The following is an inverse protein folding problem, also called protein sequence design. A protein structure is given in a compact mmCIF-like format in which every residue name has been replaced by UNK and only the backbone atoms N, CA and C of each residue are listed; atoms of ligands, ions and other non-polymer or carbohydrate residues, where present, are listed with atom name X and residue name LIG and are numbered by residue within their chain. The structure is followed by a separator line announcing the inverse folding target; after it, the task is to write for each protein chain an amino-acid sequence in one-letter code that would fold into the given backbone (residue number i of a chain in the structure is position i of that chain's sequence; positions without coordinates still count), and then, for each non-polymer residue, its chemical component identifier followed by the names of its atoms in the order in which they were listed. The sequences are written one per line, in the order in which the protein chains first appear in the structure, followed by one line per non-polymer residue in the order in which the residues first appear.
data_IF_475234885927
#
_entry.id   IF_475234885927
#
_cell.length_a   1.000
_cell.length_b   1.000
_cell.length_c   1.000
_cell.angle_alpha   90.00
_cell.angle_beta   90.00
_cell.angle_gamma   90.00
#
_symmetry.space_group_name_H-M   'P 1'
#
loop_
_entity.id
_entity.type
_entity.pdbx_description
1 polymer ?
#
# COMPACT_ATOMS: atom_id res chain seq x y z
N UNK A 1 11.65 -27.83 16.70
CA UNK A 1 12.69 -27.44 15.31
C UNK A 1 13.93 -27.75 15.45
N UNK A 2 13.80 -28.62 14.67
CA UNK A 2 15.13 -30.00 14.31
C UNK A 2 15.18 -31.19 15.54
N UNK A 3 14.88 -32.53 14.98
CA UNK A 3 14.99 -33.81 15.86
C UNK A 3 16.39 -33.91 16.80
N UNK A 4 17.15 -33.77 15.42
CA UNK A 4 18.56 -33.91 16.16
C UNK A 4 18.76 -32.63 16.98
N UNK A 5 19.19 -32.22 17.97
CA UNK A 5 19.68 -30.45 19.00
C UNK A 5 20.96 -30.80 19.14
N UNK A 6 21.87 -31.03 18.19
CA UNK A 6 22.78 -30.68 17.59
C UNK A 6 22.64 -29.61 16.46
N UNK A 7 21.41 -29.02 15.81
CA UNK A 7 21.02 -28.31 14.91
C UNK A 7 20.13 -27.44 15.15
N UNK A 8 20.32 -25.99 14.61
CA UNK A 8 18.93 -25.10 14.75
C UNK A 8 18.14 -25.56 13.05
N UNK A 9 16.73 -25.30 13.83
CA UNK A 9 15.68 -24.83 12.59
C UNK A 9 16.27 -23.48 11.92
N UNK A 10 15.88 -23.22 10.90
CA UNK A 10 16.22 -22.19 10.39
C UNK A 10 15.00 -21.34 9.44
N UNK A 11 13.79 -21.19 10.18
CA UNK A 11 12.79 -20.56 9.39
C UNK A 11 12.66 -19.03 9.30
N UNK A 12 13.83 -18.62 10.52
CA UNK A 12 13.66 -17.13 10.16
C UNK A 12 15.14 -16.89 8.73
N UNK A 13 15.44 -17.79 8.50
CA UNK A 13 16.82 -17.52 7.69
C UNK A 13 17.93 -16.64 8.39
N UNK A 14 17.80 -16.42 9.09
CA UNK A 14 19.14 -15.67 10.45
C UNK A 14 19.62 -17.03 11.19
N UNK A 15 19.89 -18.13 10.97
CA UNK A 15 20.90 -19.13 11.46
C UNK A 15 19.82 -20.00 12.56
N UNK A 16 18.83 -19.46 13.34
CA UNK A 16 17.93 -20.10 14.42
C UNK A 16 16.84 -19.74 14.05
N UNK A 17 16.09 -20.55 14.89
CA UNK A 17 14.59 -20.14 15.01
C UNK A 17 13.94 -20.06 16.53
N UNK A 18 13.11 -19.19 17.24
CA UNK A 18 12.71 -18.90 18.43
C UNK A 18 11.63 -20.52 18.41
N UNK A 19 11.17 -20.85 19.68
CA UNK A 19 10.40 -21.80 19.81
C UNK A 19 8.97 -21.14 20.38
N UNK A 20 8.61 -19.80 19.69
CA UNK A 20 7.73 -19.34 20.30
C UNK A 20 6.54 -19.98 20.77
N UNK A 21 6.12 -21.20 20.01
CA UNK A 21 4.96 -22.00 21.12
C UNK A 21 5.61 -23.15 22.17
N UNK A 22 6.87 -23.15 22.59
CA UNK A 22 7.22 -23.47 23.74
C UNK A 22 6.56 -22.78 25.41
N UNK A 23 6.05 -24.00 26.28
CA UNK A 23 5.22 -22.40 27.62
C UNK A 23 5.98 -21.82 28.03
N UNK A 24 7.48 -21.89 27.90
CA UNK A 24 8.17 -21.26 29.18
C UNK A 24 8.82 -19.63 28.07
N UNK A 25 8.85 -20.03 26.39
CA UNK A 25 9.44 -19.01 25.58
C UNK A 25 8.10 -18.54 25.45
N UNK A 26 6.90 -18.60 25.11
CA UNK A 26 5.38 -18.50 24.82
C UNK A 26 5.09 -17.55 26.26
N UNK A 27 5.57 -17.39 27.35
CA UNK A 27 5.44 -16.59 28.44
C UNK A 27 6.73 -15.75 28.35
N UNK A 28 7.17 -15.82 28.36
CA UNK A 28 8.32 -15.10 28.06
C UNK A 28 8.37 -13.87 26.66
N UNK A 29 7.29 -14.17 26.04
CA UNK A 29 7.14 -13.19 23.88
C UNK A 29 5.78 -12.50 25.44
N UNK A 30 5.35 -12.95 26.17
CA UNK A 30 4.19 -11.99 26.54
C UNK A 30 3.91 -11.32 27.61
N UNK A 31 5.33 -12.21 28.17
CA UNK A 31 5.64 -10.29 29.42
C UNK A 31 6.68 -9.53 29.04
N UNK A 32 6.95 -9.84 27.57
CA UNK A 32 7.88 -8.60 27.18
C UNK A 32 6.65 -7.77 26.05
N UNK A 33 5.95 -8.12 25.64
CA UNK A 33 4.62 -7.43 25.17
C UNK A 33 3.89 -6.70 26.02
N UNK A 34 3.68 -7.00 27.51
CA UNK A 34 2.97 -6.32 28.48
C UNK A 34 4.07 -5.42 28.74
N UNK A 35 4.96 -5.66 28.81
CA UNK A 35 5.90 -4.52 29.78
C UNK A 35 6.29 -3.11 28.82
N UNK A 36 6.42 -3.67 27.18
CA UNK A 36 6.51 -2.97 26.90
C UNK A 36 4.86 -2.18 26.36
N UNK A 37 3.40 -2.20 26.18
CA UNK A 37 2.43 -1.74 26.55
C UNK A 37 2.11 -1.08 27.67
N UNK A 38 2.17 -2.04 29.21
CA UNK A 38 2.14 -1.46 30.43
C UNK A 38 2.71 -0.30 30.91
N UNK A 39 4.13 -0.47 30.25
CA UNK A 39 5.22 0.44 31.02
C UNK A 39 6.09 1.72 30.17
N UNK A 40 5.83 0.85 29.01
CA UNK A 40 6.79 1.89 27.67
C UNK A 40 5.50 2.78 27.05
N UNK A 41 4.14 2.26 27.76
CA UNK A 41 2.96 3.07 26.82
C UNK A 41 3.19 2.78 25.19
N UNK A 42 3.41 1.49 24.62
CA UNK A 42 3.38 1.12 23.49
C UNK A 42 1.91 0.94 22.87
N UNK A 43 2.02 1.27 21.94
CA UNK A 43 -0.14 1.22 21.22
C UNK A 43 -0.08 0.25 19.99
N UNK A 44 0.84 -0.27 20.13
CA UNK A 44 0.85 -1.80 18.91
C UNK A 44 2.50 -2.40 18.55
N UNK A 45 1.84 -3.49 17.83
CA UNK A 45 3.63 -3.84 17.54
C UNK A 45 3.07 -4.70 16.04
N UNK A 46 4.27 -4.71 15.16
CA UNK A 46 4.55 -5.02 13.89
C UNK A 46 5.57 -6.91 14.16
N UNK A 47 4.89 -7.39 13.72
CA UNK A 47 5.78 -9.08 13.75
C UNK A 47 5.90 -9.45 13.08
N UNK A 48 7.41 -9.13 12.72
CA UNK A 48 8.48 -10.14 11.79
C UNK A 48 8.56 -11.43 11.70
N UNK A 49 8.38 -11.58 10.11
CA UNK A 49 8.17 -13.19 9.61
C UNK A 49 7.04 -13.80 10.77
N UNK A 50 6.19 -13.28 10.71
CA UNK A 50 5.13 -13.84 12.33
C UNK A 50 5.06 -15.16 11.61
N UNK A 51 4.54 -15.70 10.85
CA UNK A 51 4.28 -17.20 10.39
C UNK A 51 5.30 -18.11 10.85
N UNK A 52 7.04 -17.78 11.82
CA UNK A 52 7.60 -18.07 12.52
C UNK A 52 6.59 -18.44 13.67
N UNK A 53 5.95 -17.70 14.08
CA UNK A 53 5.02 -17.69 15.55
C UNK A 53 3.97 -19.17 15.35
N UNK A 54 3.59 -19.37 13.97
CA UNK A 54 2.66 -20.30 13.64
C UNK A 54 3.04 -21.88 13.81
N UNK A 55 4.15 -21.82 13.76
CA UNK A 55 5.36 -23.08 13.75
C UNK A 55 5.42 -23.70 14.75
N UNK A 56 4.84 -25.29 14.95
CA UNK A 56 5.10 -25.79 16.74
C UNK A 56 6.49 -26.17 16.65
N UNK A 57 6.42 -27.01 17.68
CA UNK A 57 7.91 -27.14 18.68
C UNK A 57 8.71 -27.67 17.82
N UNK A 58 8.46 -28.82 16.74
CA UNK A 58 9.10 -29.62 16.03
C UNK A 58 9.31 -28.47 15.02
N UNK A 59 8.22 -27.89 14.28
CA UNK A 59 8.60 -26.86 12.63
C UNK A 59 7.50 -26.90 12.53
N UNK A 60 6.78 -27.74 12.33
CA UNK A 60 5.37 -27.75 11.45
C UNK A 60 4.10 -26.44 11.85
N UNK A 61 3.74 -26.23 10.58
CA UNK A 61 2.85 -25.24 10.68
C UNK A 61 1.47 -25.55 11.67
N UNK A 62 1.38 -24.55 12.67
CA UNK A 62 -0.02 -24.91 13.37
C UNK A 62 -0.67 -24.74 12.71
N UNK A 63 -2.50 -25.20 12.67
CA UNK A 63 -3.64 -24.48 12.51
C UNK A 63 -4.14 -23.56 13.34
N UNK A 64 -4.11 -23.89 15.04
CA UNK A 64 -4.51 -23.09 16.23
C UNK A 64 -3.03 -22.95 16.86
N UNK A 65 -2.05 -21.85 16.47
CA UNK A 65 -0.63 -21.76 17.40
C UNK A 65 -1.33 -20.83 18.65
N UNK A 66 -0.80 -21.77 20.11
CA UNK A 66 -1.19 -20.53 21.12
C UNK A 66 -0.91 -19.43 21.32
N UNK A 67 0.42 -19.42 20.70
CA UNK A 67 0.95 -18.07 21.23
C UNK A 67 0.27 -16.98 20.55
N UNK A 68 -0.18 -16.97 19.07
CA UNK A 68 -1.02 -15.92 18.02
C UNK A 68 -2.15 -15.55 19.30
N UNK A 69 -2.83 -16.37 19.41
CA UNK A 69 -4.00 -16.66 20.64
C UNK A 69 -4.19 -16.13 21.78
N UNK A 70 -3.06 -16.28 22.33
CA UNK A 70 -2.85 -15.80 23.64
C UNK A 70 -2.34 -14.34 23.50
N UNK A 71 -1.49 -14.10 22.64
CA UNK A 71 -1.22 -12.51 21.99
C UNK A 71 -2.74 -11.49 22.13
N UNK A 72 -3.38 -12.31 21.29
CA UNK A 72 -4.92 -11.70 20.84
C UNK A 72 -5.56 -11.52 21.92
N UNK A 73 -5.90 -12.42 22.75
CA UNK A 73 -7.16 -12.18 24.17
C UNK A 73 -6.65 -11.87 25.21
N UNK A 74 -4.93 -11.66 25.25
CA UNK A 74 -4.26 -10.72 26.57
C UNK A 74 -4.83 -9.77 26.86
N UNK A 75 -5.38 -9.41 28.31
CA UNK A 75 -6.63 -8.86 28.85
C UNK A 75 -5.96 -6.66 28.84
N UNK A 76 -4.19 -7.18 28.67
CA UNK A 76 -3.34 -5.78 28.82
C UNK A 76 -3.02 -5.60 27.56
N UNK A 77 -3.27 -6.73 26.67
CA UNK A 77 -3.11 -6.41 25.26
C UNK A 77 -4.15 -5.84 23.92
N UNK A 78 -5.47 -5.84 24.98
CA UNK A 78 -6.86 -6.20 24.01
C UNK A 78 -7.00 -4.74 23.64
N UNK A 79 -6.51 -3.76 24.27
CA UNK A 79 -6.26 -2.22 23.11
C UNK A 79 -5.20 -2.08 22.18
N UNK A 80 -4.51 -2.66 21.97
CA UNK A 80 -2.99 -2.36 20.83
C UNK A 80 -3.48 -3.39 19.99
N UNK A 81 -2.51 -2.61 18.83
CA UNK A 81 -2.68 -3.09 17.58
C UNK A 81 -1.69 -3.98 17.43
N UNK A 82 -2.53 -4.90 16.53
CA UNK A 82 -1.06 -6.18 16.15
C UNK A 82 -1.07 -6.22 14.45
N UNK A 83 -0.20 -6.32 14.22
CA UNK A 83 0.86 -6.72 12.54
C UNK A 83 1.35 -7.35 12.71
N UNK A 84 0.84 -8.25 11.44
CA UNK A 84 1.67 -9.57 10.93
C UNK A 84 2.64 -9.31 9.64
N UNK A 85 3.66 -9.64 9.23
CA UNK A 85 4.33 -10.22 8.55
C UNK A 85 3.69 -11.33 8.56
N UNK A 86 2.60 -11.73 7.47
CA UNK A 86 2.50 -13.80 7.43
C UNK A 86 2.89 -14.18 6.44
N UNK A 87 4.43 -14.41 6.49
CA UNK A 87 5.17 -14.97 6.13
C UNK A 87 6.70 -15.39 6.61
N UNK A 88 7.19 -16.15 5.98
CA UNK A 88 8.49 -16.78 6.69
C UNK A 88 9.30 -16.73 5.72
N UNK A 89 11.12 -17.25 5.90
CA UNK A 89 12.46 -17.33 5.17
C UNK A 89 11.64 -18.39 4.75
N UNK A 90 11.74 -19.81 5.20
CA UNK A 90 11.04 -20.65 4.36
C UNK A 90 10.30 -21.53 3.85
N UNK A 91 9.43 -20.40 3.35
CA UNK A 91 8.35 -20.29 1.84
C UNK A 91 6.97 -20.96 2.87
N UNK A 92 7.04 -20.49 4.06
CA UNK A 92 5.09 -20.17 4.28
C UNK A 92 5.07 -19.03 4.36
N UNK A 93 3.72 -19.17 3.74
CA UNK A 93 2.85 -18.04 3.18
C UNK A 93 1.47 -18.16 3.87
N UNK A 94 1.00 -17.16 4.40
CA UNK A 94 -0.20 -16.85 5.22
C UNK A 94 -1.52 -15.70 5.30
N UNK A 95 -0.73 -14.84 4.07
CA UNK A 95 -1.31 -13.41 3.69
C UNK A 95 -3.06 -14.10 3.65
N UNK A 96 -4.09 -12.96 4.36
CA UNK A 96 -5.25 -13.94 4.11
C UNK A 96 -5.75 -15.03 4.71
N UNK A 97 -4.99 -15.64 5.57
CA UNK A 97 -5.40 -17.08 6.09
C UNK A 97 -4.81 -16.76 7.73
N UNK A 98 -3.79 -16.04 8.01
CA UNK A 98 -3.32 -15.78 9.25
C UNK A 98 -4.33 -15.60 10.75
N UNK A 99 -4.22 -16.50 11.75
CA UNK A 99 -4.89 -16.62 12.23
C UNK A 99 -5.26 -15.56 13.30
N UNK A 100 -6.76 -15.90 13.95
CA UNK A 100 -6.82 -14.55 14.51
C UNK A 100 -7.50 -13.73 14.24
N UNK A 101 -9.25 -12.79 14.67
CA UNK A 101 -9.68 -12.24 14.26
C UNK A 101 -9.01 -10.74 14.48
N UNK A 102 -8.09 -9.81 15.08
CA UNK A 102 -8.14 -8.67 15.25
C UNK A 102 -6.27 -8.20 14.59
N UNK A 103 -5.94 -9.49 13.69
CA UNK A 103 -4.53 -9.31 13.20
C UNK A 103 -4.97 -8.88 11.86
N UNK A 104 -3.96 -7.18 12.02
CA UNK A 104 -3.93 -6.57 10.69
C UNK A 104 -2.26 -7.28 10.16
N UNK A 105 -2.43 -7.04 8.52
CA UNK A 105 -1.51 -8.38 7.85
C UNK A 105 -0.79 -7.00 6.82
N UNK A 106 0.65 -7.37 6.64
CA UNK A 106 0.96 -6.59 5.64
C UNK A 106 0.60 -7.08 4.15
N UNK A 107 0.20 -6.14 3.63
CA UNK A 107 -0.62 -6.81 2.63
C UNK A 107 0.23 -6.76 1.18
N UNK A 108 1.50 -7.74 1.29
CA UNK A 108 2.43 -8.24 0.01
C UNK A 108 1.70 -7.63 -1.83
N UNK A 109 0.40 -8.62 -1.75
CA UNK A 109 -0.23 -8.65 -2.85
C UNK A 109 -0.87 -7.09 -3.08
N UNK A 110 -0.83 -6.34 -2.25
CA UNK A 110 -1.52 -4.97 -2.91
C UNK A 110 -0.12 -4.30 -3.55
N UNK A 111 0.66 -4.61 -2.51
CA UNK A 111 2.36 -4.21 -3.29
C UNK A 111 2.69 -5.06 -4.75
N UNK A 112 2.79 -5.78 -5.10
CA UNK A 112 3.06 -6.50 -6.26
C UNK A 112 2.52 -6.47 -6.92
N UNK A 113 0.97 -6.26 -7.07
CA UNK A 113 0.01 -6.04 -7.84
C UNK A 113 -0.32 -4.48 -8.90
N UNK A 114 -0.25 -3.33 -7.51
CA UNK A 114 0.40 -2.35 -8.10
C UNK A 114 1.30 -1.98 -8.67
N UNK A 115 2.02 -2.27 -8.22
CA UNK A 115 3.45 -2.38 -8.97
C UNK A 115 3.48 -2.73 -10.61
N UNK A 116 2.93 -4.46 -10.69
CA UNK A 116 2.71 -4.67 -11.81
C UNK A 116 1.83 -3.57 -12.96
N UNK A 117 0.83 -3.11 -12.27
CA UNK A 117 -0.15 -2.66 -12.90
C UNK A 117 0.16 -1.17 -13.59
N UNK A 118 1.29 -0.35 -12.98
CA UNK A 118 1.85 0.64 -13.17
C UNK A 118 3.00 0.69 -14.11
N UNK A 119 3.52 -0.34 -13.58
CA UNK A 119 4.73 -1.01 -14.37
C UNK A 119 4.01 -1.01 -16.38
N UNK A 120 2.92 -1.52 -16.09
CA UNK A 120 1.88 -1.49 -17.53
C UNK A 120 2.24 -2.76 -17.78
N UNK A 121 1.93 -4.05 -16.73
CA UNK A 121 1.52 -5.67 -16.83
C UNK A 121 0.35 -5.95 -17.40
N UNK A 122 -0.33 -7.14 -18.14
CA UNK A 122 -1.07 -7.50 -18.64
C UNK A 122 -1.86 -8.02 -17.38
N UNK A 123 -3.56 -8.27 -17.52
CA UNK A 123 -4.34 -9.24 -16.61
C UNK A 123 -4.26 -8.15 -15.03
N UNK A 124 -3.84 -7.21 -15.15
CA UNK A 124 -4.04 -6.49 -13.86
C UNK A 124 -4.95 -6.05 -13.20
N UNK A 125 -6.19 -5.48 -13.94
CA UNK A 125 -7.27 -4.65 -13.76
C UNK A 125 -8.02 -5.73 -12.79
N UNK A 126 -7.96 -6.48 -13.10
CA UNK A 126 -9.23 -7.63 -12.03
C UNK A 126 -8.61 -7.27 -10.84
N UNK A 127 -7.16 -7.36 -10.54
CA UNK A 127 -6.76 -7.59 -9.01
C UNK A 127 -6.58 -6.46 -8.68
N UNK A 128 -6.11 -5.43 -9.11
CA UNK A 128 -5.94 -3.96 -8.86
C UNK A 128 -7.56 -3.11 -8.07
N UNK A 129 -8.70 -4.36 -8.74
CA UNK A 129 -10.29 -3.79 -8.08
C UNK A 129 -10.25 -4.28 -6.97
N UNK A 130 -9.62 -5.35 -6.48
CA UNK A 130 -9.44 -6.06 -5.39
C UNK A 130 -8.78 -5.53 -4.42
N UNK A 131 -7.41 -4.94 -4.69
CA UNK A 131 -7.01 -3.97 -3.92
C UNK A 131 -7.33 -3.33 -3.43
N UNK A 132 -7.66 -2.18 -4.53
CA UNK A 132 -8.61 -0.94 -4.12
C UNK A 132 -9.41 -0.64 -3.30
N UNK A 133 -10.49 -2.70 -2.76
CA UNK A 133 -11.19 -2.77 -2.11
C UNK A 133 -10.54 -3.43 -0.89
N UNK A 134 -9.85 -3.00 -0.28
CA UNK A 134 -8.89 -4.24 0.55
C UNK A 134 -9.40 -5.18 0.55
N UNK A 135 -9.14 -6.06 -0.54
CA UNK A 135 -8.62 -7.22 -0.93
C UNK A 135 -9.22 -8.04 -0.67
N UNK A 136 -11.29 -8.62 -0.47
CA UNK A 136 -11.80 -8.98 -0.65
C UNK A 136 -11.46 -10.54 -0.75
N UNK A 137 -10.79 -11.08 -2.09
CA UNK A 137 -10.59 -12.21 -2.30
C UNK A 137 -9.09 -12.34 -1.53
N UNK A 138 -8.53 -11.53 -0.75
CA UNK A 138 -7.48 -12.37 0.25
C UNK A 138 -8.50 -12.37 1.66
N UNK A 139 -8.80 -11.76 2.46
CA UNK A 139 -9.78 -11.80 3.39
C UNK A 139 -11.43 -11.98 3.11
N UNK A 140 -11.43 -13.04 3.34
CA UNK A 140 -13.27 -14.07 2.55
C UNK A 140 -14.01 -13.57 3.40
N UNK A 141 -13.64 -12.63 4.92
CA UNK A 141 -14.71 -12.94 5.96
C UNK A 141 -15.42 -11.49 6.03
N UNK A 142 -16.20 -10.99 5.31
CA UNK A 142 -16.96 -10.34 5.35
C UNK A 142 -17.56 -9.26 6.60
N UNK A 143 -17.54 -10.02 7.77
CA UNK A 143 -17.38 -10.00 8.90
C UNK A 143 -16.37 -9.11 9.69
N UNK A 144 -15.05 -9.25 8.91
CA UNK A 144 -13.89 -8.57 9.27
C UNK A 144 -13.86 -7.12 8.58
N UNK A 145 -12.97 -6.17 9.32
CA UNK A 145 -12.62 -4.82 9.25
C UNK A 145 -11.55 -5.06 8.32
N UNK A 146 -11.92 -4.02 7.17
CA UNK A 146 -11.11 -3.57 5.81
C UNK A 146 -9.50 -3.01 6.33
N UNK A 147 -9.74 -2.74 7.75
CA UNK A 147 -8.31 -2.10 8.33
C UNK A 147 -7.17 -3.43 8.27
N UNK A 148 -7.93 -4.63 8.45
CA UNK A 148 -6.53 -5.62 8.11
C UNK A 148 -6.15 -6.00 7.33
N UNK A 149 -6.04 -4.93 5.99
CA UNK A 149 -4.75 -4.64 5.14
C UNK A 149 -4.50 -3.92 5.29
N UNK A 150 -3.07 -3.73 5.81
CA UNK A 150 -2.15 -2.73 5.62
C UNK A 150 -1.68 -2.70 4.31
N UNK A 151 -1.61 -1.67 3.29
CA UNK A 151 -2.00 -1.14 2.14
C UNK A 151 -0.33 -1.06 2.13
N UNK A 152 0.54 -1.19 1.15
CA UNK A 152 2.02 -0.27 0.90
C UNK A 152 2.35 -0.56 -0.52
N UNK A 153 3.23 0.26 -0.42
CA UNK A 153 3.78 -0.04 -1.89
C UNK A 153 5.51 0.10 -1.84
N UNK A 154 6.39 0.13 -0.52
CA UNK A 154 7.38 0.42 -0.18
C UNK A 154 7.63 0.01 1.43
N UNK A 155 8.38 -0.37 1.53
CA UNK A 155 8.89 -0.43 2.98
C UNK A 155 10.51 -0.87 3.22
N UNK A 156 10.96 -0.56 4.23
CA UNK A 156 12.58 -1.13 4.43
C UNK A 156 13.40 -1.65 3.74
N UNK A 157 12.33 -3.17 3.59
CA UNK A 157 12.39 -4.15 2.36
C UNK A 157 12.39 -3.58 1.11
N UNK A 158 13.67 -3.86 0.12
CA UNK A 158 13.16 -3.56 -1.21
C UNK A 158 13.92 -2.23 -1.76
N UNK A 159 13.40 -1.84 -2.95
CA UNK A 159 12.98 -0.25 -3.24
C UNK A 159 12.72 1.03 -2.29
N UNK A 160 12.89 1.85 -2.35
CA UNK A 160 11.91 3.67 -2.17
C UNK A 160 11.42 3.53 -3.15
N UNK A 161 10.41 4.66 -2.88
CA UNK A 161 9.81 4.59 -3.59
C UNK A 161 10.28 5.07 -5.00
N UNK A 162 11.39 6.40 -5.12
CA UNK A 162 12.15 6.52 -5.85
C UNK A 162 12.94 5.67 -6.69
N UNK A 163 13.42 4.81 -6.17
CA UNK A 163 14.13 3.70 -6.80
C UNK A 163 13.59 2.63 -7.55
N UNK A 164 11.77 2.64 -6.91
CA UNK A 164 10.93 1.81 -7.89
C UNK A 164 11.10 2.05 -9.09
N UNK A 165 11.25 3.82 -8.93
CA UNK A 165 10.74 4.31 -10.75
C UNK A 165 12.05 4.86 -11.45
N UNK A 166 13.26 4.34 -10.74
CA UNK A 166 14.57 4.76 -11.29
C UNK A 166 15.45 3.35 -11.72
N UNK A 167 15.32 1.96 -11.11
CA UNK A 167 15.92 1.12 -11.29
C UNK A 167 14.90 -0.45 -11.92
N UNK A 168 15.64 -0.87 -12.73
CA UNK A 168 14.93 -2.19 -13.38
C UNK A 168 15.58 -3.02 -12.08
N UNK A 169 17.24 -3.21 -11.78
CA UNK A 169 17.68 -4.03 -11.07
C UNK A 169 18.26 -3.68 -9.61
N UNK A 170 18.24 -4.67 -9.17
CA UNK A 170 19.29 -3.93 -7.82
C UNK A 170 20.83 -3.80 -7.74
N UNK A 171 20.72 -2.71 -6.71
CA UNK A 171 22.71 -2.98 -6.94
C UNK A 171 23.21 -2.30 -5.13
N UNK A 172 23.27 -3.69 -4.60
CA UNK A 172 23.26 -3.99 -3.67
C UNK A 172 25.19 -4.39 -3.56
N UNK A 173 25.89 -4.02 -4.47
CA UNK A 173 27.10 -4.44 -4.53
C UNK A 173 27.94 -3.81 -3.03
N UNK A 174 27.45 -2.93 -2.48
CA UNK A 174 27.86 -2.21 -1.23
C UNK A 174 27.74 -2.93 0.12
N UNK A 175 26.82 -3.85 0.26
CA UNK A 175 26.22 -5.16 0.73
C UNK A 175 27.29 -6.16 1.24
N UNK A 176 28.24 -6.52 0.35
CA UNK A 176 29.65 -7.22 0.32
C UNK A 176 29.45 -8.52 0.02
N UNK A 177 27.96 -8.93 -0.17
CA UNK A 177 27.29 -9.96 -0.53
C UNK A 177 27.35 -10.49 -2.43
N UNK A 178 28.21 -9.89 -3.16
CA UNK A 178 28.31 -9.53 -4.63
C UNK A 178 26.67 -9.73 -5.36
N UNK A 179 26.05 -8.65 -4.73
CA UNK A 179 24.66 -8.42 -4.88
C UNK A 179 23.80 -9.60 -5.30
N UNK A 180 24.33 -11.06 -4.18
CA UNK A 180 23.14 -12.05 -3.97
C UNK A 180 21.93 -11.50 -3.09
N UNK A 181 22.19 -10.70 -1.88
CA UNK A 181 21.35 -10.51 -1.07
C UNK A 181 20.08 -9.57 -1.67
N UNK A 182 18.70 -9.35 -0.90
CA UNK A 182 18.04 -8.24 -1.04
C UNK A 182 16.53 -9.36 -2.18
N UNK A 183 15.70 -9.04 -2.82
CA UNK A 183 14.87 -9.46 -3.79
C UNK A 183 15.38 -9.08 -5.20
N UNK A 184 15.23 -10.23 -6.06
CA UNK A 184 15.42 -10.15 -7.49
C UNK A 184 14.39 -9.40 -8.13
N UNK A 185 12.81 -10.06 -7.68
CA UNK A 185 11.93 -9.29 -8.54
C UNK A 185 11.01 -7.95 -7.41
N UNK A 186 11.60 -7.22 -8.24
CA UNK A 186 11.14 -5.80 -7.53
C UNK A 186 9.44 -5.53 -8.06
N UNK A 187 9.00 -5.91 -9.59
CA UNK A 187 8.52 -4.91 -10.40
C UNK A 187 8.52 -3.79 -10.38
N UNK A 188 9.14 -2.89 -10.66
CA UNK A 188 10.30 -1.64 -10.99
C UNK A 188 10.12 -1.18 -12.37
N UNK A 189 10.18 -0.07 -12.43
CA UNK A 189 10.62 0.42 -14.00
C UNK A 189 11.30 1.60 -13.79
N UNK A 190 12.49 1.53 -14.63
CA UNK A 190 13.31 2.68 -14.67
C UNK A 190 12.41 3.85 -15.14
N UNK A 191 11.82 3.79 -16.01
CA UNK A 191 11.25 5.12 -16.47
C UNK A 191 12.01 5.45 -18.06
N UNK A 192 13.26 4.68 -18.71
CA UNK A 192 13.94 4.77 -19.46
C UNK A 192 15.42 4.94 -19.35
N UNK A 193 15.51 5.22 -18.29
CA UNK A 193 17.35 5.56 -17.96
C UNK A 193 17.59 4.88 -16.31
N UNK A 194 18.60 3.53 -16.32
CA UNK A 194 19.04 3.31 -15.29
C UNK A 194 19.16 4.35 -14.26
N UNK A 195 19.20 4.27 -13.14
CA UNK A 195 19.44 5.16 -11.97
C UNK A 195 19.69 6.66 -12.16
N UNK A 196 20.08 7.17 -12.05
CA UNK A 196 20.19 9.31 -11.96
C UNK A 196 19.98 9.49 -13.52
N UNK A 197 19.04 10.69 -14.19
CA UNK A 197 19.32 10.94 -15.03
C UNK A 197 19.06 12.90 -15.34
N UNK A 198 19.62 13.34 -16.12
CA UNK A 198 19.25 14.44 -16.28
C UNK A 198 18.44 14.88 -17.55
N UNK A 199 17.66 13.90 -17.97
CA UNK A 199 16.64 14.08 -18.75
C UNK A 199 15.17 14.93 -18.21
N UNK A 200 14.57 15.49 -18.50
CA UNK A 200 13.27 16.28 -17.93
C UNK A 200 12.39 15.71 -17.73
N UNK A 201 12.15 14.82 -19.45
CA UNK A 201 10.87 13.96 -19.66
C UNK A 201 11.27 12.83 -18.56
N UNK A 202 11.96 12.29 -18.38
CA UNK A 202 11.90 11.20 -17.47
C UNK A 202 11.69 11.61 -16.49
N UNK A 203 12.66 12.83 -15.74
CA UNK A 203 12.52 13.10 -14.00
C UNK A 203 10.99 13.37 -14.01
N UNK A 204 10.06 13.90 -14.99
CA UNK A 204 8.85 14.09 -14.87
C UNK A 204 8.08 12.96 -15.00
N UNK A 205 8.06 11.94 -15.76
CA UNK A 205 7.64 10.99 -15.53
C UNK A 205 7.37 10.35 -14.26
N UNK A 206 9.09 10.14 -14.01
CA UNK A 206 9.42 9.50 -12.40
C UNK A 206 8.41 10.46 -11.30
N UNK A 207 8.73 11.26 -11.51
CA UNK A 207 7.33 11.92 -10.22
C UNK A 207 5.87 11.88 -10.44
N UNK A 208 5.46 11.94 -11.60
CA UNK A 208 3.97 11.28 -12.29
C UNK A 208 4.20 10.00 -11.49
N UNK A 209 4.83 9.16 -11.79
CA UNK A 209 4.38 7.60 -11.34
C UNK A 209 4.92 7.46 -9.86
N UNK A 210 5.49 8.29 -9.10
CA UNK A 210 5.67 8.53 -7.61
C UNK A 210 4.00 9.11 -7.00
N UNK A 211 3.71 10.25 -7.58
CA UNK A 211 2.57 10.76 -6.99
C UNK A 211 1.18 9.57 -7.63
N UNK A 212 1.41 9.19 -8.89
CA UNK A 212 0.54 7.67 -8.98
C UNK A 212 0.45 6.91 -7.69
N UNK A 213 1.51 6.50 -7.38
CA UNK A 213 1.44 5.57 -6.28
C UNK A 213 0.90 5.80 -5.00
N UNK A 214 1.50 6.99 -4.72
CA UNK A 214 0.99 7.73 -3.43
C UNK A 214 -0.46 7.92 -3.75
N UNK A 215 -1.38 8.18 -4.71
CA UNK A 215 -2.37 8.60 -4.75
C UNK A 215 -3.35 7.10 -4.49
N UNK A 216 -3.04 5.74 -5.48
CA UNK A 216 -3.52 4.82 -5.49
C UNK A 216 -3.46 3.97 -3.79
N UNK A 217 -2.29 4.15 -3.25
CA UNK A 217 -2.22 4.32 -2.10
C UNK A 217 -2.97 4.71 -0.24
N UNK A 218 -3.27 5.94 -1.04
CA UNK A 218 -4.08 7.03 -0.52
C UNK A 218 -5.33 6.85 -0.57
N UNK A 219 -6.26 6.63 -2.02
CA UNK A 219 -7.32 6.44 -1.96
C UNK A 219 -7.93 4.67 -1.83
N UNK A 220 -7.25 3.82 -1.58
CA UNK A 220 -7.41 2.46 -1.46
C UNK A 220 -8.16 2.25 -0.02
N UNK A 221 -9.34 1.33 0.08
CA UNK A 221 -9.92 1.06 1.20
C UNK A 221 -8.44 -0.04 1.88
N UNK A 222 -8.75 -0.06 3.47
CA UNK A 222 -7.40 -0.24 4.12
C UNK A 222 -6.66 0.64 4.57
N UNK A 223 -5.09 0.25 5.40
CA UNK A 223 -4.47 0.89 6.46
C UNK A 223 -3.19 1.37 5.30
N UNK A 224 -3.21 2.88 4.98
CA UNK A 224 -1.98 2.97 3.88
C UNK A 224 -0.76 2.71 4.86
N UNK A 225 0.33 2.43 4.12
CA UNK A 225 1.59 2.48 5.04
C UNK A 225 2.74 3.39 4.20
N UNK A 226 3.08 4.28 4.77
CA UNK A 226 4.09 5.14 4.14
C UNK A 226 5.91 4.56 4.25
N UNK A 227 6.73 4.37 3.74
CA UNK A 227 8.19 4.43 4.05
C UNK A 227 9.06 5.92 4.51
N UNK A 228 9.26 6.09 5.14
CA UNK A 228 10.01 7.16 5.37
C UNK A 228 11.38 7.53 4.62
N UNK A 229 10.85 8.83 4.22
CA UNK A 229 11.53 9.67 2.88
C UNK A 229 10.98 9.22 1.85
N UNK A 230 9.94 8.74 1.27
CA UNK A 230 8.89 8.61 -0.09
C UNK A 230 8.52 9.85 -0.27
N UNK A 231 8.47 10.47 0.68
CA UNK A 231 7.65 11.79 0.96
C UNK A 231 8.70 12.97 0.32
N UNK A 232 9.95 12.72 0.01
CA UNK A 232 11.13 13.70 -0.26
C UNK A 232 11.97 13.05 -1.08
N UNK A 233 11.20 11.81 -2.11
CA UNK A 233 12.35 11.15 -2.86
C UNK A 233 13.20 10.37 -2.10
N UNK A 234 13.32 10.04 -0.55
CA UNK A 234 14.57 9.53 -0.65
C UNK A 234 15.12 8.48 -1.58
N UNK A 235 16.84 8.07 -1.92
CA UNK A 235 16.88 7.08 -2.52
C UNK A 235 17.90 6.46 -1.89
N UNK A 236 18.28 4.97 -2.07
CA UNK A 236 19.54 3.96 -1.61
C UNK A 236 19.91 4.02 -2.83
N UNK A 237 20.22 4.49 -4.28
CA UNK A 237 20.79 4.56 -5.15
C UNK A 237 20.25 3.34 -5.64
N UNK A 238 19.70 2.51 -5.76
CA UNK A 238 19.22 1.10 -6.17
C UNK A 238 19.73 0.24 -5.33
N UNK A 239 19.99 0.29 -4.47
CA UNK A 239 20.13 -0.77 -3.21
C UNK A 239 18.70 -0.80 -2.72
N UNK A 240 18.14 -2.15 -2.70
CA UNK A 240 16.65 -2.50 -2.38
C UNK A 240 16.94 -3.15 -0.94
N UNK A 241 18.49 -3.82 -0.36
CA UNK A 241 18.15 -3.91 1.30
C UNK A 241 19.52 -3.45 1.92
N UNK A 242 19.43 -2.45 2.23
CA UNK A 242 20.12 -1.01 2.70
C UNK A 242 20.22 -1.27 4.56
N UNK A 243 19.81 -3.31 4.57
CA UNK A 243 20.11 -3.64 5.87
C UNK A 243 21.49 -3.18 7.17
N UNK A 244 22.91 -2.86 6.37
CA UNK A 244 24.16 -3.10 6.95
C UNK A 244 24.60 -2.06 6.40
N UNK A 245 23.86 -0.67 5.77
CA UNK A 245 24.23 0.46 5.02
C UNK A 245 24.19 1.99 6.84
N UNK A 246 25.02 2.11 7.32
CA UNK A 246 24.88 2.89 8.02
C UNK A 246 25.29 4.15 7.94
N UNK A 247 24.67 4.90 6.70
CA UNK A 247 25.47 5.99 6.20
C UNK A 247 24.23 6.41 5.44
N UNK A 248 24.80 7.87 4.41
CA UNK A 248 23.51 8.42 3.67
C UNK A 248 22.85 7.52 2.87
N UNK A 249 22.66 5.95 2.61
CA UNK A 249 21.33 5.73 2.06
C UNK A 249 20.62 5.17 2.36
N UNK A 250 20.90 5.22 4.28
CA UNK A 250 20.08 4.88 4.77
C UNK A 250 19.48 6.07 5.69
N UNK A 251 20.50 7.22 5.49
CA UNK A 251 19.72 8.51 6.32
C UNK A 251 18.66 9.14 5.60
N UNK A 252 17.98 10.23 6.25
CA UNK A 252 16.89 10.94 6.05
C UNK A 252 17.47 12.29 5.55
N UNK A 253 17.45 12.58 4.44
CA UNK A 253 18.25 13.82 3.85
C UNK A 253 17.19 14.82 4.06
N UNK A 254 17.34 15.39 5.57
CA UNK A 254 16.80 16.71 5.65
C UNK A 254 16.62 17.81 4.59
N UNK A 255 17.82 18.06 3.84
CA UNK A 255 17.75 19.14 3.00
C UNK A 255 16.92 18.81 1.90
N UNK A 256 16.25 17.44 1.39
CA UNK A 256 15.96 17.24 0.54
C UNK A 256 13.91 17.54 0.82
N UNK A 257 13.42 18.09 2.01
CA UNK A 257 12.43 18.77 2.07
C UNK A 257 12.07 20.10 1.40
N UNK A 258 13.09 20.73 1.24
CA UNK A 258 13.26 21.76 0.29
C UNK A 258 13.40 21.80 -1.14
N UNK A 259 14.08 20.92 -2.04
CA UNK A 259 14.69 20.22 -2.82
C UNK A 259 13.33 20.09 -3.28
N UNK A 260 12.69 19.15 -3.13
CA UNK A 260 11.21 18.37 -3.28
C UNK A 260 10.30 18.99 -2.45
N UNK A 261 10.04 20.48 -2.46
CA UNK A 261 8.80 20.98 -1.93
C UNK A 261 7.62 20.31 -2.78
N UNK A 262 7.67 20.27 -3.87
CA UNK A 262 6.57 20.17 -4.25
C UNK A 262 5.66 18.82 -4.20
N UNK A 263 6.55 17.35 -4.62
CA UNK A 263 6.09 16.38 -3.82
C UNK A 263 5.77 16.42 -2.36
N UNK A 264 6.45 17.02 -1.74
CA UNK A 264 6.75 16.80 -0.34
C UNK A 264 4.96 17.51 0.52
N UNK A 265 4.55 18.96 -0.67
CA UNK A 265 3.15 19.06 -0.48
C UNK A 265 1.84 18.50 -0.82
N UNK A 266 2.34 17.72 -2.16
CA UNK A 266 1.41 16.27 -2.70
C UNK A 266 1.34 15.98 -1.35
N UNK A 267 2.01 15.12 -0.66
CA UNK A 267 1.86 13.96 0.17
C UNK A 267 0.98 14.52 1.49
N UNK A 268 1.58 15.95 1.68
CA UNK A 268 0.73 16.77 3.04
C UNK A 268 -0.20 16.65 2.48
N UNK A 269 -0.96 17.04 1.66
CA UNK A 269 -2.51 17.18 0.95
C UNK A 269 -3.22 16.08 0.40
N UNK A 270 -2.71 14.78 -0.01
CA UNK A 270 -3.33 13.79 0.04
C UNK A 270 -3.53 12.92 1.52
N UNK A 271 -2.51 13.10 2.10
CA UNK A 271 -3.09 12.37 3.54
C UNK A 271 -3.79 13.70 4.40
N UNK A 272 -4.29 14.71 4.34
CA UNK A 272 -5.37 15.66 4.52
C UNK A 272 -6.31 15.38 4.07
N UNK A 273 -6.53 14.94 2.68
CA UNK A 273 -7.64 14.35 2.01
C UNK A 273 -8.09 13.28 2.83
N UNK A 274 -7.17 12.25 2.76
CA UNK A 274 -7.70 10.94 2.75
C UNK A 274 -8.17 10.99 4.64
N UNK A 275 -7.70 11.51 5.53
CA UNK A 275 -8.09 11.47 6.84
C UNK A 275 -9.33 12.66 7.10
N UNK A 276 -9.97 13.66 6.00
CA UNK A 276 -10.85 14.31 6.11
C UNK A 276 -11.99 14.23 5.52
N UNK A 277 -12.12 12.93 5.39
CA UNK A 277 -13.25 12.29 4.46
C UNK A 277 -13.48 10.82 4.96
N UNK A 278 -15.01 10.91 5.51
CA UNK A 278 -15.62 9.30 5.79
C UNK A 278 -15.23 8.41 4.94
N UNK A 279 -15.82 8.51 4.19
CA UNK A 279 -15.08 7.34 2.94
C UNK A 279 -14.06 6.23 3.13
N UNK A 280 -13.09 7.23 3.55
CA UNK A 280 -11.57 6.50 3.95
C UNK A 280 -11.20 5.94 5.02
N UNK A 281 -12.37 6.02 6.15
CA UNK A 281 -12.35 6.12 7.51
C UNK A 281 -12.91 4.69 7.94
N UNK A 282 -14.10 4.38 7.31
CA UNK A 282 -14.84 3.80 7.54
C UNK A 282 -14.53 2.28 7.34
N UNK A 283 -15.43 1.84 8.63
CA UNK A 283 -14.97 0.00 8.57
C UNK A 283 -15.84 -0.88 8.15
N UNK A 284 -16.29 -0.36 7.05
CA UNK A 284 -17.13 -1.19 6.24
C UNK A 284 -16.58 -1.36 4.58
N UNK A 285 -16.62 -2.32 4.25
CA UNK A 285 -16.33 -2.94 3.14
C UNK A 285 -16.73 -2.00 1.76
N UNK A 286 -16.52 -1.26 1.08
CA UNK A 286 -16.98 -0.39 0.13
C UNK A 286 -18.02 -1.11 -0.99
N UNK A 287 -17.44 -2.64 -0.84
CA UNK A 287 -18.55 -3.60 -1.75
C UNK A 287 -19.67 -3.75 -1.61
N UNK A 288 -20.36 -3.90 0.26
CA UNK A 288 -21.12 -4.17 0.60
C UNK A 288 -22.14 -5.36 0.76
N UNK A 289 -20.91 -6.72 0.82
CA UNK A 289 -21.25 -7.85 1.14
C UNK A 289 -22.98 -8.15 1.92
N UNK A 290 -23.40 -7.42 2.69
CA UNK A 290 -24.27 -7.56 3.58
C UNK A 290 -25.83 -6.73 3.30
N UNK A 291 -26.40 -6.62 2.27
CA UNK A 291 -27.21 -5.91 2.42
C UNK A 291 -27.82 -3.97 2.00
N UNK A 292 -26.43 -3.65 2.38
CA UNK A 292 -26.61 -2.40 2.14
C UNK A 292 -25.94 -2.01 0.94
N UNK A 293 -26.09 -0.69 0.30
CA UNK A 293 -26.09 -0.49 -1.21
C UNK A 293 -24.25 -0.25 -1.30
N UNK A 294 -23.81 -0.95 -2.34
CA UNK A 294 -22.43 -0.68 -2.54
C UNK A 294 -22.33 0.52 -2.86
N UNK A 295 -20.80 0.80 -2.32
CA UNK A 295 -20.26 2.20 -2.52
C UNK A 295 -19.48 2.84 -3.77
N UNK A 296 -18.36 1.71 -4.09
CA UNK A 296 -17.90 1.90 -5.15
C UNK A 296 -18.39 0.80 -6.74
N UNK A 297 -18.54 1.75 -7.79
CA UNK A 297 -18.97 1.57 -8.96
C UNK A 297 -17.58 1.42 -9.95
N UNK A 298 -17.78 0.10 -9.86
CA UNK A 298 -15.76 0.40 -11.50
C UNK A 298 -16.36 0.47 -12.99
N UNK A 299 -15.25 1.30 -13.88
CA UNK A 299 -15.23 1.13 -14.91
C UNK A 299 -14.78 1.34 -15.48
N UNK A 300 -14.67 1.29 -16.95
CA UNK A 300 -13.28 1.79 -18.07
C UNK A 300 -13.07 3.25 -18.03
N UNK A 301 -12.84 3.49 -19.68
CA UNK A 301 -13.15 4.50 -20.35
C UNK A 301 -14.65 4.71 -20.26
N UNK A 302 -15.37 4.00 -20.40
CA UNK A 302 -16.66 4.22 -20.81
C UNK A 302 -17.50 3.80 -19.11
N UNK A 303 -18.96 4.31 -18.79
CA UNK A 303 -19.24 4.02 -17.63
C UNK A 303 -19.83 2.34 -17.51
N UNK A 304 -19.80 1.88 -16.34
CA UNK A 304 -20.15 0.48 -15.66
C UNK A 304 -19.48 -0.47 -16.86
N UNK A 305 -18.56 -0.43 -17.50
CA UNK A 305 -17.96 -1.04 -18.78
C UNK A 305 -16.44 -1.46 -17.84
N UNK A 306 -15.97 -1.76 -16.93
CA UNK A 306 -14.79 -2.05 -16.64
C UNK A 306 -14.13 -2.96 -17.42
N UNK A 307 -12.78 -2.75 -18.19
CA UNK A 307 -12.01 -3.55 -19.55
C UNK A 307 -11.41 -4.36 -18.20
N UNK A 308 -11.91 -5.63 -18.57
CA UNK A 308 -10.83 -6.86 -17.62
C UNK A 308 -10.24 -7.58 -18.55
N UNK A 309 -9.85 -7.09 -19.75
CA UNK A 309 -8.88 -7.98 -20.85
C UNK A 309 -7.77 -7.72 -20.42
N UNK A 310 -7.17 -9.00 -20.79
CA UNK A 310 -5.30 -8.85 -20.64
C UNK A 310 -4.71 -7.79 -21.45
N UNK A 311 -4.94 -6.87 -21.86
CA UNK A 311 -4.14 -6.04 -22.63
C UNK A 311 -4.74 -5.00 -21.92
N UNK A 312 -5.32 -4.35 -21.03
CA UNK A 312 -6.05 -3.30 -20.71
C UNK A 312 -5.21 -3.25 -19.35
N UNK A 313 -4.70 -1.76 -19.64
CA UNK A 313 -4.22 -0.78 -18.64
C UNK A 313 -5.05 0.43 -17.97
N UNK A 314 -6.57 0.22 -18.35
CA UNK A 314 -6.83 1.47 -16.76
C UNK A 314 -8.20 1.31 -16.43
N UNK A 315 -8.24 1.89 -15.45
CA UNK A 315 -9.21 1.59 -14.16
C UNK A 315 -9.90 2.77 -14.10
N UNK A 316 -11.20 3.16 -13.83
CA UNK A 316 -12.00 4.02 -13.38
C UNK A 316 -13.07 3.87 -12.43
N UNK A 317 -13.31 4.26 -11.24
CA UNK A 317 -14.62 3.93 -10.00
C UNK A 317 -14.98 4.99 -9.28
N UNK A 318 -15.92 5.13 -9.29
CA UNK A 318 -17.02 6.01 -8.45
C UNK A 318 -16.70 5.49 -6.82
N UNK A 319 -16.79 6.40 -5.94
CA UNK A 319 -17.19 6.40 -4.61
C UNK A 319 -18.23 6.95 -4.99
N UNK A 320 -19.37 6.81 -3.60
CA UNK A 320 -20.58 7.50 -3.08
C UNK A 320 -20.61 7.05 -1.68
N UNK A 321 -20.32 8.47 -1.16
CA UNK A 321 -20.81 8.26 0.84
C UNK A 321 -21.71 8.78 0.93
N UNK A 322 -22.39 8.15 1.32
CA UNK A 322 -24.25 7.81 1.57
C UNK A 322 -24.58 9.25 2.76
N UNK A 323 -23.66 9.13 3.35
CA UNK A 323 -23.65 9.76 4.27
C UNK A 323 -23.83 11.32 4.44
N UNK A 324 -22.45 11.60 3.74
CA UNK A 324 -22.12 12.88 3.23
C UNK A 324 -22.51 13.40 2.12
N UNK A 325 -23.17 12.48 1.26
CA UNK A 325 -23.81 12.96 -0.58
C UNK A 325 -22.97 13.21 -1.15
N UNK A 326 -21.31 13.11 -0.74
CA UNK A 326 -19.86 13.03 -1.92
C UNK A 326 -19.73 11.65 -2.71
N UNK A 327 -19.48 12.27 -3.80
CA UNK A 327 -18.82 11.29 -4.76
C UNK A 327 -17.78 11.74 -5.23
N UNK A 328 -16.63 10.59 -5.46
CA UNK A 328 -15.27 10.77 -5.79
C UNK A 328 -15.14 9.83 -7.04
N UNK A 329 -14.76 10.36 -8.20
CA UNK A 329 -14.50 9.79 -9.60
C UNK A 329 -13.13 9.42 -9.77
N UNK A 330 -12.52 8.74 -9.65
CA UNK A 330 -11.05 8.35 -9.86
C UNK A 330 -10.83 7.35 -10.94
N UNK A 331 -10.00 8.23 -12.09
CA UNK A 331 -9.41 7.64 -13.37
C UNK A 331 -7.93 7.75 -13.18
N UNK A 332 -8.03 6.39 -13.61
CA UNK A 332 -6.55 5.43 -13.77
C UNK A 332 -5.45 4.95 -15.24
N UNK A 333 -5.09 5.67 -15.30
CA UNK A 333 -4.55 5.20 -16.80
C UNK A 333 -2.84 5.06 -16.87
N UNK A 334 -2.81 3.78 -16.83
CA UNK A 334 -1.46 3.12 -16.82
C UNK A 334 -0.91 3.15 -18.06
N UNK A 335 -1.86 3.20 -19.23
CA UNK A 335 -1.66 3.11 -20.54
C UNK A 335 -0.59 4.20 -21.33
N UNK A 336 0.07 3.95 -22.07
CA UNK A 336 1.04 4.93 -22.99
C UNK A 336 0.79 6.06 -23.66
N UNK A 337 -0.45 6.12 -23.88
CA UNK A 337 -1.66 7.21 -24.33
C UNK A 337 -2.39 7.78 -23.73
N UNK A 338 -2.56 8.90 -24.20
CA UNK A 338 -3.97 9.72 -23.40
C UNK A 338 -5.34 8.80 -23.30
N UNK A 339 -5.76 8.39 -22.75
CA UNK A 339 -7.56 7.76 -22.28
C UNK A 339 -8.48 9.17 -22.40
N UNK A 340 -9.56 9.15 -22.97
CA UNK A 340 -10.34 9.83 -21.93
C UNK A 340 -11.86 9.21 -21.87
N UNK A 341 -11.91 9.48 -20.41
CA UNK A 341 -12.81 8.63 -19.64
C UNK A 341 -14.53 9.55 -19.57
N UNK A 342 -15.48 8.44 -19.81
CA UNK A 342 -16.76 9.60 -19.01
C UNK A 342 -16.98 9.96 -17.81
N UNK A 343 -17.42 10.52 -17.43
CA UNK A 343 -17.98 11.43 -16.31
C UNK A 343 -18.99 10.67 -15.90
N UNK A 344 -19.18 10.57 -14.37
CA UNK A 344 -21.07 9.80 -13.93
C UNK A 344 -22.03 11.48 -14.18
N UNK A 345 -22.88 11.13 -14.46
CA UNK A 345 -23.98 12.53 -14.04
C UNK A 345 -24.07 12.73 -12.80
N UNK A 346 -23.88 13.49 -12.10
CA UNK A 346 -24.22 14.03 -10.51
C UNK A 346 -25.71 13.94 -10.69
N UNK A 347 -26.21 14.12 -9.63
CA UNK A 347 -28.23 13.67 -8.90
C UNK A 347 -28.06 15.49 -9.66
N UNK A 348 -29.57 15.93 -9.96
CA UNK A 348 -30.02 17.18 -10.43
C UNK A 348 -30.02 18.16 -9.65
N UNK A 349 -29.60 17.71 -7.95
CA UNK A 349 -29.98 18.87 -7.17
C UNK A 349 -28.19 19.78 -6.80
N UNK A 350 -28.66 21.22 -7.22
CA UNK A 350 -27.86 22.23 -6.57
C UNK A 350 -26.46 22.34 -7.31
N UNK A 351 -26.53 22.39 -8.75
CA UNK A 351 -25.48 22.93 -9.16
C UNK A 351 -23.86 22.19 -9.19
N UNK A 352 -23.57 21.06 -8.63
CA UNK A 352 -22.77 20.23 -8.37
C UNK A 352 -22.15 19.96 -9.50
N UNK A 353 -20.93 20.65 -9.97
CA UNK A 353 -19.80 19.88 -10.71
C UNK A 353 -18.83 18.69 -9.99
N UNK A 354 -18.19 18.46 -10.90
CA UNK A 354 -16.95 17.78 -10.77
C UNK A 354 -16.11 18.44 -10.91
N UNK A 355 -15.07 18.47 -9.68
CA UNK A 355 -14.32 19.58 -9.35
C UNK A 355 -12.51 18.18 -9.48
N UNK A 356 -11.55 19.10 -10.04
CA UNK A 356 -10.64 18.46 -10.37
C UNK A 356 -9.63 18.30 -9.17
N UNK A 357 -9.41 17.72 -8.14
CA UNK A 357 -8.85 17.71 -7.06
C UNK A 357 -7.53 17.15 -7.16
N UNK A 358 -7.27 16.20 -7.86
CA UNK A 358 -6.10 15.34 -8.30
C UNK A 358 -5.67 14.98 -9.58
N UNK A 359 -4.83 15.58 -10.48
CA UNK A 359 -4.31 14.80 -11.35
C UNK A 359 -2.85 15.06 -11.57
N UNK A 360 -2.06 14.07 -11.90
CA UNK A 360 -0.41 13.30 -11.67
C UNK A 360 0.25 14.25 -12.56
N UNK A 361 -0.40 14.52 -13.36
CA UNK A 361 0.35 14.89 -15.02
C UNK A 361 0.29 16.17 -15.26
N UNK A 362 -0.15 16.91 -14.12
CA UNK A 362 -0.10 18.35 -14.31
C UNK A 362 1.17 18.74 -13.28
N UNK A 363 1.66 19.89 -13.83
CA UNK A 363 2.93 20.75 -12.45
C UNK A 363 2.37 20.67 -11.63
N UNK A 364 3.17 21.39 -10.21
CA UNK A 364 2.89 21.65 -8.86
C UNK A 364 2.82 22.64 -9.18
N UNK A 365 1.51 23.62 -8.36
CA UNK A 365 0.65 22.89 -7.62
C UNK A 365 -0.30 22.66 -7.97
N UNK A 366 -1.10 22.56 -9.26
CA UNK A 366 -2.04 22.16 -10.13
C UNK A 366 -1.97 20.86 -9.89
N UNK A 367 -1.40 20.08 -9.39
CA UNK A 367 -1.03 18.71 -9.29
C UNK A 367 -2.08 17.76 -8.65
N UNK A 368 -2.37 18.79 -7.05
CA UNK A 368 -3.33 18.30 -6.19
C UNK A 368 -3.90 19.74 -5.51
N UNK A 369 -5.00 20.24 -5.85
CA UNK A 369 -5.86 21.39 -5.75
C UNK A 369 -6.87 20.75 -4.72
N UNK A 370 -6.63 21.63 -3.53
CA UNK A 370 -7.61 21.61 -2.61
C UNK A 370 -9.16 21.85 -2.61
N UNK A 371 -10.37 21.51 -2.11
CA UNK A 371 -11.25 21.03 -2.64
C UNK A 371 -11.93 22.60 -2.73
N UNK A 372 -12.11 22.93 -1.89
CA UNK A 372 -12.28 24.77 -1.90
C UNK A 372 -11.72 25.25 -3.44
N UNK A 373 -10.62 25.26 -3.77
CA UNK A 373 -10.37 25.76 -4.97
C UNK A 373 -9.49 24.80 -6.03
N UNK A 374 -10.51 24.04 -6.40
CA UNK A 374 -10.38 22.68 -7.34
C UNK A 374 -11.58 23.19 -8.58
N UNK A 375 -10.31 23.31 -9.78
CA UNK A 375 -11.20 23.83 -10.96
C UNK A 375 -12.65 22.91 -11.16
N UNK A 376 -13.39 23.13 -12.09
CA UNK A 376 -14.68 23.04 -12.49
C UNK A 376 -14.55 22.59 -13.71
N UNK A 377 -14.43 21.40 -14.02
CA UNK A 377 -14.89 19.87 -14.91
C UNK A 377 -15.99 20.51 -15.85
N UNK A 378 -16.01 21.17 -16.94
CA UNK A 378 -16.74 21.33 -17.58
C UNK A 378 -17.42 19.74 -18.85
N UNK A 379 -18.42 19.09 -18.97
CA UNK A 379 -18.55 18.72 -19.83
C UNK A 379 -18.77 16.73 -18.99
N UNK A 380 -18.88 16.02 -20.18
CA UNK A 380 -19.22 14.67 -19.50
C UNK A 380 -17.73 13.79 -19.55
N UNK A 381 -16.91 14.24 -19.79
CA UNK A 381 -15.91 13.37 -20.12
C UNK A 381 -14.51 14.41 -19.63
N UNK A 382 -13.28 14.03 -19.06
CA UNK A 382 -12.26 13.62 -18.80
C UNK A 382 -11.05 13.36 -19.37
N UNK A 383 -10.29 14.26 -19.78
CA UNK A 383 -8.93 12.89 -20.85
C UNK A 383 -7.39 13.08 -19.54
N UNK A 384 -7.30 12.37 -19.47
CA UNK A 384 -6.32 11.65 -18.49
C UNK A 384 -4.80 11.24 -19.16
N UNK A 385 -3.97 12.26 -19.11
CA UNK A 385 -2.38 11.70 -20.01
C UNK A 385 -2.11 10.94 -19.47
N UNK A 386 -1.12 10.28 -20.50
CA UNK A 386 -0.35 8.67 -20.27
C UNK A 386 0.15 8.83 -18.96
N UNK A 387 -0.08 7.06 -18.27
CA UNK A 387 0.52 6.83 -17.13
C UNK A 387 0.17 8.04 -16.25
N UNK A 388 -0.96 8.77 -15.69
CA UNK A 388 -1.46 9.32 -14.62
C UNK A 388 -2.69 8.91 -14.31
N UNK A 389 -3.04 9.67 -13.01
CA UNK A 389 -4.48 9.16 -12.49
C UNK A 389 -5.06 10.74 -11.85
N UNK A 390 -6.04 10.78 -12.27
CA UNK A 390 -7.40 12.15 -12.19
C UNK A 390 -8.05 11.63 -11.19
N UNK A 391 -8.44 12.40 -10.05
CA UNK A 391 -9.56 12.24 -9.15
C UNK A 391 -10.28 13.53 -9.47
N UNK A 392 -11.34 13.43 -9.74
CA UNK A 392 -13.19 14.79 -9.18
C UNK A 392 -13.74 14.31 -8.44
N UNK A 393 -13.86 15.35 -7.63
CA UNK A 393 -14.65 15.18 -6.33
C UNK A 393 -15.99 16.02 -6.44
N UNK A 394 -17.14 15.58 -6.58
CA UNK A 394 -18.88 16.43 -6.55
C UNK A 394 -18.32 17.29 -5.24
N UNK A 395 -18.65 18.93 -5.49
CA UNK A 395 -18.04 19.77 -4.39
C UNK A 395 -19.72 20.58 -4.16
N UNK A 396 -20.05 20.70 -2.87
CA UNK A 396 -21.18 21.59 -2.80
C UNK A 396 -20.39 22.89 -2.68
N UNK A 397 -20.21 23.67 -3.30
CA UNK A 397 -19.85 25.32 -3.01
C UNK A 397 -21.09 26.06 -2.52
N UNK A 398 -21.34 26.20 -1.19
CA UNK A 398 -22.16 27.15 -0.26
C UNK A 398 -22.40 28.54 -0.58
#
# INVERSE_FOLDING_TARGET
LEKDRSKYGNFSGCGNTIKANHSIVRRMILDSLRYWASAMHVDGFRFDLASVMSRGEEGEPLSNPPILWSIESDPILAGTKIIAEAWDAAGLYQVGSFVGHRWAEWNGRFRDDMRQFMRGESGCVKRIANRICASPDLYEQPEREPNRSINFITSHDGFTLNDLVSYEKKHNEENGEQNKDGGEYNFSWNCGVEGHSDDPEIEALRLRQIKNFLTILMISQGTPMLLMGDEIRRTQLGNNNAYCQDNELSWFDWSAIEKQGGLFRFVKEIIHFNLSREIFQDARFWTAPNHEPARITFHGIHLGKPDLNEDSHSLAFTLHDHKSSEYLHVMINAYWEPLTFELPALPSRDGKGWHRVIDTALPTPDDFCKPEDAPLVTGSHYKVEPRSIALVLNITID
#
